data_IF_691362623738
#
_entry.id   IF_691362623738
#
_cell.length_a   1.000
_cell.length_b   1.000
_cell.length_c   1.000
_cell.angle_alpha   90.00
_cell.angle_beta   90.00
_cell.angle_gamma   90.00
#
_symmetry.space_group_name_H-M   'P 1'
#
loop_
_entity.id
_entity.type
_entity.pdbx_description
1 polymer ?
#
# COMPACT_ATOMS: atom_id res chain seq x y z
N UNK A 1 31.01 -25.19 18.41
CA UNK A 1 29.97 -26.02 18.01
C UNK A 1 29.19 -26.20 18.98
N UNK A 2 28.15 -25.67 17.78
CA UNK A 2 26.27 -25.68 19.07
C UNK A 2 25.65 -23.88 18.19
N UNK A 3 24.66 -24.04 17.82
CA UNK A 3 23.67 -24.58 17.33
C UNK A 3 23.51 -24.54 15.40
N UNK A 4 23.25 -25.99 14.82
CA UNK A 4 22.79 -25.85 13.90
C UNK A 4 21.33 -25.33 13.39
N UNK A 5 21.60 -24.11 13.29
CA UNK A 5 20.15 -23.13 13.22
C UNK A 5 19.73 -23.65 11.57
N UNK A 6 18.62 -24.08 12.11
CA UNK A 6 17.70 -24.63 10.67
C UNK A 6 16.17 -23.35 10.66
N UNK A 7 15.60 -23.69 9.31
CA UNK A 7 14.92 -22.82 8.88
C UNK A 7 13.51 -22.69 9.87
N UNK A 8 12.46 -21.80 9.96
CA UNK A 8 11.62 -21.46 10.76
C UNK A 8 10.51 -21.28 9.95
N UNK A 9 9.67 -22.32 9.93
CA UNK A 9 7.95 -21.52 9.58
C UNK A 9 6.97 -20.83 10.57
N UNK A 10 6.90 -20.06 8.94
CA UNK A 10 6.14 -18.77 9.59
C UNK A 10 4.50 -18.64 8.64
N UNK A 11 3.48 -19.19 9.16
CA UNK A 11 2.37 -19.30 8.16
C UNK A 11 2.28 -17.81 7.73
N UNK A 12 1.63 -17.59 6.55
CA UNK A 12 1.67 -16.80 5.28
C UNK A 12 0.57 -17.18 3.95
N UNK A 13 0.37 -15.77 3.69
CA UNK A 13 -0.07 -16.15 2.90
C UNK A 13 0.32 -14.96 1.20
N UNK A 14 0.39 -15.27 0.16
CA UNK A 14 1.03 -14.29 -0.85
C UNK A 14 -0.27 -14.26 -1.87
N UNK A 15 -0.50 -12.89 -1.67
CA UNK A 15 -2.10 -12.76 -2.44
C UNK A 15 -1.49 -10.88 -3.30
N UNK A 16 -2.36 -11.09 -4.30
CA UNK A 16 -2.04 -10.02 -5.13
C UNK A 16 -3.41 -8.87 -4.16
N UNK A 17 -3.04 -7.72 -4.51
CA UNK A 17 -4.21 -6.67 -4.15
C UNK A 17 -4.03 -5.68 -5.07
N UNK A 18 -4.85 -5.74 -6.28
CA UNK A 18 -4.59 -4.17 -6.94
C UNK A 18 -3.62 -4.99 -8.05
N UNK A 19 -2.49 -4.13 -8.50
CA UNK A 19 -1.67 -4.23 -9.14
C UNK A 19 -0.52 -4.32 -8.63
N UNK A 20 -0.33 -4.63 -7.18
CA UNK A 20 0.62 -5.45 -6.47
C UNK A 20 0.78 -6.96 -6.09
N UNK A 21 1.60 -7.38 -5.34
CA UNK A 21 1.82 -8.44 -4.71
C UNK A 21 2.66 -8.26 -3.30
N UNK A 22 2.11 -9.17 -1.99
CA UNK A 22 2.59 -8.94 -0.83
C UNK A 22 2.80 -10.48 -0.03
N UNK A 23 3.48 -10.35 1.08
CA UNK A 23 2.90 -11.79 1.53
C UNK A 23 2.49 -10.88 3.07
N UNK A 24 1.22 -11.46 3.04
CA UNK A 24 0.41 -11.72 4.32
C UNK A 24 0.69 -12.30 5.56
N UNK A 25 0.94 -11.46 6.67
CA UNK A 25 1.51 -12.07 7.80
C UNK A 25 0.20 -11.99 9.20
N UNK A 26 0.18 -12.49 9.94
CA UNK A 26 -0.71 -12.48 10.81
C UNK A 26 0.13 -11.99 12.00
N UNK A 27 -0.31 -10.90 12.78
CA UNK A 27 0.49 -10.42 13.70
C UNK A 27 1.03 -11.00 14.81
N UNK A 28 0.12 -12.01 15.04
CA UNK A 28 0.48 -13.26 16.25
C UNK A 28 1.45 -13.96 15.63
N UNK A 29 1.97 -14.10 14.58
CA UNK A 29 2.89 -15.29 13.36
C UNK A 29 4.46 -14.96 13.45
N UNK A 30 4.45 -12.91 14.21
CA UNK A 30 5.77 -12.60 13.78
C UNK A 30 5.97 -12.12 15.14
N UNK A 31 7.09 -11.41 15.16
CA UNK A 31 8.02 -10.51 16.41
C UNK A 31 7.11 -9.68 16.76
N UNK A 32 7.08 -8.80 17.80
CA UNK A 32 6.61 -7.25 17.95
C UNK A 32 7.66 -6.27 17.44
N UNK A 33 7.12 -5.38 17.22
CA UNK A 33 7.58 -4.24 16.48
C UNK A 33 8.66 -3.97 16.91
N UNK A 34 10.05 -3.60 15.77
CA UNK A 34 11.17 -3.51 16.66
C UNK A 34 12.46 -4.35 15.46
N UNK A 35 13.65 -4.16 16.01
CA UNK A 35 14.90 -4.76 15.24
C UNK A 35 14.55 -5.92 14.73
N UNK A 36 13.93 -7.09 15.46
CA UNK A 36 13.76 -8.16 15.51
C UNK A 36 12.77 -8.77 13.93
N UNK A 37 11.65 -8.01 14.69
CA UNK A 37 10.77 -7.81 13.43
C UNK A 37 11.58 -7.59 12.11
N UNK A 38 11.92 -6.42 12.06
CA UNK A 38 12.39 -5.63 10.78
C UNK A 38 13.52 -6.85 10.55
N UNK A 39 13.93 -7.39 10.57
CA UNK A 39 15.42 -8.14 10.55
C UNK A 39 14.35 -9.76 9.93
N UNK A 40 13.33 -10.29 10.18
CA UNK A 40 12.36 -11.24 9.99
C UNK A 40 11.83 -10.68 8.93
N UNK A 41 11.36 -9.52 8.65
CA UNK A 41 10.35 -8.98 7.37
C UNK A 41 11.43 -9.13 6.20
N UNK A 42 12.58 -8.01 5.95
CA UNK A 42 13.36 -8.48 5.53
C UNK A 42 14.05 -9.50 5.28
N UNK A 43 14.58 -10.37 5.99
CA UNK A 43 14.58 -11.96 5.32
C UNK A 43 13.61 -12.84 4.91
N UNK A 44 11.80 -12.77 5.11
CA UNK A 44 10.90 -12.96 4.17
C UNK A 44 11.27 -12.67 2.54
N UNK A 45 11.56 -11.47 2.73
CA UNK A 45 11.52 -10.55 1.40
C UNK A 45 12.80 -11.07 0.51
N UNK A 46 13.58 -11.20 1.25
CA UNK A 46 15.54 -11.71 0.70
C UNK A 46 16.24 -10.76 0.46
N UNK A 47 15.92 -9.68 1.46
CA UNK A 47 16.51 -8.10 1.51
C UNK A 47 17.59 -8.09 2.22
N UNK A 48 18.33 -7.35 1.98
CA UNK A 48 19.25 -6.45 0.91
C UNK A 48 19.49 -7.52 -0.16
N UNK A 49 18.98 -7.01 -1.67
CA UNK A 49 19.61 -7.93 -2.47
C UNK A 49 18.58 -7.00 -3.83
N UNK A 50 19.72 -6.85 -4.78
CA UNK A 50 18.62 -6.62 -6.02
C UNK A 50 17.58 -7.55 -6.75
N UNK A 51 18.39 -8.96 -6.79
CA UNK A 51 17.69 -10.21 -7.18
C UNK A 51 16.64 -11.09 -5.91
N UNK A 52 16.41 -10.08 -5.14
CA UNK A 52 15.69 -10.81 -3.89
C UNK A 52 15.80 -12.76 -3.81
N UNK A 53 16.99 -13.06 -4.73
CA UNK A 53 16.27 -14.34 -5.15
C UNK A 53 16.48 -15.48 -3.93
N UNK A 54 17.04 -15.18 -2.83
CA UNK A 54 16.40 -15.67 -1.89
C UNK A 54 15.42 -15.59 -0.79
N UNK A 55 14.41 -15.37 -1.26
CA UNK A 55 13.27 -14.64 -0.56
C UNK A 55 11.62 -14.58 -1.41
N UNK A 56 11.11 -14.23 -0.81
CA UNK A 56 9.61 -13.72 -1.42
C UNK A 56 9.44 -12.77 -2.19
N UNK A 57 10.93 -11.83 -2.07
CA UNK A 57 10.67 -10.83 -3.41
C UNK A 57 10.47 -11.21 -4.41
N UNK A 58 10.00 -9.78 -5.00
CA UNK A 58 10.02 -9.91 -6.89
C UNK A 58 10.87 -8.69 -7.44
N UNK A 59 11.65 -8.43 -6.91
CA UNK A 59 12.86 -7.27 -7.63
C UNK A 59 12.55 -5.80 -8.19
N UNK A 60 11.06 -5.92 -7.62
CA UNK A 60 10.46 -4.60 -8.29
C UNK A 60 9.29 -4.03 -7.01
N UNK A 61 9.31 -2.40 -6.81
CA UNK A 61 8.23 -1.86 -5.77
C UNK A 61 7.55 -2.37 -5.35
N UNK A 62 6.71 -2.88 -6.73
CA UNK A 62 4.74 -3.19 -6.40
C UNK A 62 5.36 -4.81 -5.98
N UNK A 63 6.27 -5.53 -5.87
CA UNK A 63 6.41 -7.25 -5.45
C UNK A 63 7.29 -7.17 -4.10
N UNK A 64 7.91 -6.08 -3.76
CA UNK A 64 8.38 -6.69 -2.55
C UNK A 64 7.64 -5.53 -1.36
N UNK A 65 6.91 -6.47 -0.82
CA UNK A 65 5.85 -5.54 0.04
C UNK A 65 5.08 -6.85 1.41
N UNK A 66 5.07 -6.12 2.53
CA UNK A 66 3.95 -6.86 2.95
C UNK A 66 3.25 -6.37 3.76
N UNK A 67 2.41 -7.42 4.32
CA UNK A 67 0.52 -6.24 4.96
C UNK A 67 1.21 -7.49 6.23
N UNK A 68 0.61 -7.08 7.20
CA UNK A 68 0.92 -7.28 8.46
C UNK A 68 -0.69 -7.21 8.76
N UNK A 69 -1.55 -8.03 9.50
CA UNK A 69 -2.95 -7.63 10.12
C UNK A 69 -3.17 -8.49 11.16
N UNK A 70 -4.08 -7.42 11.89
CA UNK A 70 -4.80 -8.29 12.99
C UNK A 70 -6.17 -7.76 13.58
N UNK A 71 -6.77 -9.12 14.02
CA UNK A 71 -8.20 -8.40 15.04
C UNK A 71 -7.70 -7.30 15.48
N UNK A 72 -8.49 -6.15 15.26
CA UNK A 72 -8.53 -4.82 16.03
C UNK A 72 -9.18 -5.15 17.54
N UNK A 73 -8.76 -4.06 18.23
CA UNK A 73 -8.95 -3.78 19.86
C UNK A 73 -9.92 -2.78 19.98
N UNK A 74 -10.33 -1.53 18.85
CA UNK A 74 -10.95 -0.37 18.36
C UNK A 74 -12.94 -1.32 18.23
N UNK A 75 -13.77 -0.57 19.07
CA UNK A 75 -14.81 -1.16 18.87
C UNK A 75 -15.31 -0.58 17.26
N UNK A 76 -14.61 0.29 16.83
CA UNK A 76 -15.72 0.66 15.45
C UNK A 76 -14.51 0.06 14.35
N UNK A 77 -13.76 -0.88 14.23
CA UNK A 77 -12.68 -0.95 13.42
C UNK A 77 -13.39 -2.87 13.66
N UNK A 78 -12.85 -3.95 12.36
CA UNK A 78 -12.53 -5.02 12.89
C UNK A 78 -11.13 -5.45 12.61
N UNK A 79 -10.21 -4.82 12.00
CA UNK A 79 -9.07 -5.10 12.25
C UNK A 79 -7.85 -3.93 11.69
N UNK A 80 -6.56 -4.22 12.38
CA UNK A 80 -5.74 -3.41 12.35
C UNK A 80 -4.36 -3.47 11.08
N UNK A 81 -4.06 -3.20 10.01
CA UNK A 81 -3.26 -3.40 9.14
C UNK A 81 -2.23 -2.53 9.08
N UNK A 82 -0.92 -3.14 8.93
CA UNK A 82 0.54 -2.44 8.85
C UNK A 82 1.13 -2.68 7.29
N UNK A 83 1.28 -1.70 6.42
CA UNK A 83 1.82 -2.00 5.34
C UNK A 83 3.29 -1.63 5.76
N UNK A 84 4.01 -2.50 5.49
CA UNK A 84 5.49 -2.42 5.37
C UNK A 84 6.33 -2.68 3.91
N UNK A 85 7.23 -1.38 3.17
CA UNK A 85 7.53 -1.32 1.99
C UNK A 85 8.94 -1.66 2.50
N UNK A 86 9.40 -3.03 1.96
CA UNK A 86 11.08 -3.41 2.12
C UNK A 86 11.31 -2.80 0.66
N UNK A 87 13.06 -2.69 1.40
CA UNK A 87 13.96 -1.95 0.62
C UNK A 87 14.45 -3.04 -0.61
N UNK A 88 14.96 -3.20 -1.54
CA UNK A 88 14.80 -4.34 -2.53
C UNK A 88 16.49 -4.26 -2.28
N UNK A 89 17.74 -3.34 -3.03
CA UNK A 89 18.91 -3.45 -2.29
C UNK A 89 19.60 -2.44 -1.72
N UNK A 90 18.52 -1.78 -0.33
CA UNK A 90 18.89 -1.46 0.45
C UNK A 90 18.34 -2.21 1.89
N UNK A 91 19.29 -2.25 2.58
CA UNK A 91 19.15 -2.86 4.55
C UNK A 91 17.53 -1.51 4.89
N UNK A 92 16.93 -1.26 4.33
CA UNK A 92 15.44 -0.40 4.69
C UNK A 92 14.15 -1.14 4.72
N UNK A 93 13.23 -0.66 5.95
CA UNK A 93 12.11 -0.96 5.74
C UNK A 93 11.13 0.28 6.31
N UNK A 94 10.07 0.35 5.56
CA UNK A 94 9.07 2.05 6.03
C UNK A 94 7.73 1.41 6.27
N UNK A 95 7.41 2.11 6.92
CA UNK A 95 5.67 1.84 7.84
C UNK A 95 5.00 2.84 7.91
N UNK A 96 5.23 3.86 7.90
CA UNK A 96 4.60 5.31 7.72
C UNK A 96 3.89 5.65 6.89
N UNK A 97 3.00 4.83 5.70
CA UNK A 97 2.00 4.68 4.65
C UNK A 97 1.12 3.74 4.38
N UNK A 98 0.54 3.78 3.24
CA UNK A 98 -0.42 2.85 2.68
C UNK A 98 0.02 2.45 1.50
N UNK A 99 -0.70 1.43 1.21
CA UNK A 99 -0.52 0.56 -0.29
C UNK A 99 -1.89 0.63 -0.92
N UNK A 100 -2.44 1.46 -1.30
CA UNK A 100 -4.28 1.18 -1.64
C UNK A 100 -4.12 0.28 -2.57
N UNK A 101 -3.28 -0.26 -3.23
CA UNK A 101 -3.41 -1.82 -3.92
C UNK A 101 -3.51 -3.03 -2.90
N UNK A 102 -2.98 -3.14 -1.75
CA UNK A 102 -2.69 -4.01 -1.25
C UNK A 102 -3.72 -4.02 -0.16
N UNK A 103 -4.23 -2.62 -0.13
CA UNK A 103 -5.38 -2.34 1.20
C UNK A 103 -6.52 -3.43 0.11
N UNK A 104 -6.58 -3.66 -1.11
CA UNK A 104 -7.63 -4.76 -1.54
C UNK A 104 -7.41 -5.61 -1.51
N UNK A 105 -6.50 -6.41 -0.83
CA UNK A 105 -6.33 -7.75 -0.39
C UNK A 105 -6.59 -7.77 1.16
N UNK A 106 -6.62 -6.73 1.88
CA UNK A 106 -6.61 -7.13 3.18
C UNK A 106 -7.73 -7.02 3.82
N UNK A 107 -9.06 -6.92 3.29
CA UNK A 107 -10.17 -7.01 3.81
C UNK A 107 -10.88 -9.35 3.17
N UNK A 108 -10.70 -9.46 2.47
CA UNK A 108 -10.72 -10.93 1.81
C UNK A 108 -9.52 -11.61 2.64
N UNK A 109 -8.13 -11.24 2.79
CA UNK A 109 -7.57 -11.94 3.64
C UNK A 109 -7.82 -12.03 4.94
N UNK A 110 -8.31 -11.26 5.82
CA UNK A 110 -9.22 -11.10 6.97
C UNK A 110 -10.53 -11.89 7.26
N UNK A 111 -11.39 -12.04 6.32
CA UNK A 111 -12.32 -12.90 6.09
C UNK A 111 -11.86 -13.92 6.11
N UNK A 112 -11.59 -14.50 5.19
CA UNK A 112 -10.68 -15.90 4.99
C UNK A 112 -10.14 -16.37 6.36
N UNK A 113 -9.19 -15.90 6.59
CA UNK A 113 -8.47 -16.29 8.09
C UNK A 113 -9.51 -15.76 9.63
N UNK A 114 -10.68 -15.76 9.24
CA UNK A 114 -11.49 -15.95 10.03
C UNK A 114 -11.25 -14.26 11.19
N UNK A 115 -10.40 -13.24 11.04
CA UNK A 115 -10.14 -12.01 12.04
C UNK A 115 -11.44 -11.01 12.03
N UNK A 116 -12.49 -10.91 11.44
CA UNK A 116 -13.50 -10.44 11.36
C UNK A 116 -14.63 -10.81 12.37
N UNK A 117 -15.34 -10.65 13.24
CA UNK A 117 -16.35 -10.48 14.60
C UNK A 117 -17.72 -10.43 13.47
N UNK A 118 -17.72 -9.48 12.76
CA UNK A 118 -19.17 -9.14 12.44
C UNK A 118 -19.49 -8.75 11.24
N UNK A 119 -20.69 -9.01 10.52
CA UNK A 119 -21.34 -9.10 9.29
C UNK A 119 -21.89 -7.79 9.07
N UNK A 120 -21.26 -6.52 8.73
CA UNK A 120 -21.69 -5.62 7.69
C UNK A 120 -22.19 -5.33 6.44
N UNK A 121 -23.51 -5.21 6.06
CA UNK A 121 -23.55 -5.06 4.52
C UNK A 121 -22.92 -4.03 3.76
N UNK A 122 -21.62 -4.96 3.13
CA UNK A 122 -21.56 -3.42 2.22
C UNK A 122 -21.69 -3.27 0.83
N UNK A 123 -21.16 -2.24 0.61
CA UNK A 123 -21.49 -1.37 -1.27
C UNK A 123 -21.05 -2.58 -2.16
N UNK A 124 -21.61 -2.80 -3.50
CA UNK A 124 -21.12 -3.27 -4.45
C UNK A 124 -21.42 -2.31 -5.68
N UNK A 125 -20.58 -2.43 -6.98
CA UNK A 125 -21.05 -1.94 -8.09
C UNK A 125 -21.66 -3.51 -8.75
N UNK A 126 -21.09 -4.57 -8.15
CA UNK A 126 -21.86 -5.74 -9.35
C UNK A 126 -23.34 -6.08 -7.99
N UNK A 127 -24.74 -5.83 -8.36
CA UNK A 127 -25.76 -5.88 -7.54
C UNK A 127 -26.14 -7.24 -7.48
N UNK A 128 -25.70 -8.15 -7.92
CA UNK A 128 -25.82 -9.78 -7.84
C UNK A 128 -24.65 -9.91 -6.84
N UNK A 129 -24.11 -9.51 -6.35
CA UNK A 129 -23.32 -9.82 -5.20
C UNK A 129 -23.93 -9.36 -3.34
N UNK A 130 -23.57 -10.51 -2.65
CA UNK A 130 -23.68 -9.83 -1.18
C UNK A 130 -22.03 -9.37 -1.05
N UNK A 131 -22.28 -7.78 -0.30
CA UNK A 131 -20.49 -7.92 -0.08
C UNK A 131 -20.80 -7.47 1.19
N UNK A 132 -19.71 -7.53 2.01
CA UNK A 132 -19.48 -7.39 3.23
C UNK A 132 -18.77 -5.77 3.75
N UNK A 133 -18.82 -4.91 4.22
CA UNK A 133 -18.13 -4.20 4.97
C UNK A 133 -17.13 -4.53 5.49
N UNK A 134 -15.97 -4.38 5.86
CA UNK A 134 -14.60 -4.34 6.33
C UNK A 134 -14.21 -3.14 6.85
N UNK A 135 -14.10 -2.65 7.84
CA UNK A 135 -13.51 -1.31 8.46
C UNK A 135 -11.61 -1.92 9.41
N UNK A 136 -10.91 -1.04 8.08
CA UNK A 136 -9.33 -1.11 7.94
C UNK A 136 -9.36 -0.09 8.60
N UNK A 137 -8.45 -0.83 10.00
CA UNK A 137 -7.46 0.75 10.97
C UNK A 137 -6.22 0.47 9.79
N UNK A 138 -5.72 1.40 9.30
CA UNK A 138 -4.47 1.69 8.59
C UNK A 138 -3.28 1.96 9.77
N UNK A 139 -2.93 1.44 10.37
CA UNK A 139 -1.83 1.90 11.36
C UNK A 139 -0.56 2.67 11.22
N UNK A 140 -0.38 2.57 9.70
CA UNK A 140 1.27 3.99 9.41
C UNK A 140 0.56 5.10 9.53
N UNK A 141 -1.15 5.45 8.45
CA UNK A 141 -1.51 6.42 8.53
C UNK A 141 -2.13 6.52 9.61
N UNK A 142 -3.13 6.17 10.23
CA UNK A 142 -3.47 6.25 11.29
C UNK A 142 -5.08 6.40 10.71
N UNK A 143 -5.37 6.23 9.67
CA UNK A 143 -6.72 6.53 9.04
C UNK A 143 -7.54 4.80 8.95
N UNK A 144 -8.92 5.46 8.70
CA UNK A 144 -9.86 4.07 8.29
C UNK A 144 -9.63 3.88 7.16
N UNK A 145 -9.77 3.21 6.62
CA UNK A 145 -10.05 2.18 5.10
C UNK A 145 -11.48 1.80 5.08
N UNK A 146 -12.26 1.67 4.44
CA UNK A 146 -13.64 0.44 4.22
C UNK A 146 -13.03 -0.11 2.96
N UNK A 147 -13.20 -1.31 2.94
CA UNK A 147 -13.71 -2.30 2.10
C UNK A 147 -14.43 -3.36 1.89
N UNK A 148 -15.50 -3.34 1.00
CA UNK A 148 -16.60 -3.88 0.68
C UNK A 148 -16.18 -5.51 -0.39
N UNK A 149 -16.33 -6.20 0.44
CA UNK A 149 -15.68 -7.81 -0.18
C UNK A 149 -16.87 -8.55 -0.61
N UNK A 150 -17.31 -8.72 -1.60
CA UNK A 150 -17.82 -10.04 -2.19
C UNK A 150 -17.59 -10.90 -1.22
N UNK A 151 -19.22 -11.76 -1.18
CA UNK A 151 -18.52 -13.01 -0.04
C UNK A 151 -19.72 -14.30 -0.51
N UNK A 152 -19.63 -15.54 -0.04
CA UNK A 152 -20.48 -16.12 -0.41
C UNK A 152 -21.51 -16.33 0.49
N UNK A 153 -22.88 -16.69 0.42
CA UNK A 153 -23.40 -16.45 1.43
C UNK A 153 -23.62 -17.67 2.01
N UNK A 154 -22.86 -18.84 1.30
CA UNK A 154 -23.23 -20.45 2.25
C UNK A 154 -21.49 -20.73 2.67
N UNK A 155 -20.92 -20.21 2.73
CA UNK A 155 -19.22 -20.23 3.65
C UNK A 155 -19.10 -19.16 4.33
N UNK A 156 -19.22 -17.90 3.87
CA UNK A 156 -18.82 -16.42 4.89
C UNK A 156 -17.62 -16.06 4.34
N UNK A 157 -16.98 -16.81 2.95
CA UNK A 157 -16.06 -16.75 2.53
C UNK A 157 -15.55 -15.12 1.86
N UNK A 158 -14.89 -15.32 1.14
CA UNK A 158 -14.32 -14.21 -0.20
C UNK A 158 -14.52 -14.47 -1.29
N UNK A 159 -15.20 -14.21 -2.27
CA UNK A 159 -15.40 -14.38 -3.75
C UNK A 159 -14.40 -13.77 -4.39
N UNK A 160 -13.37 -14.76 -5.19
CA UNK A 160 -11.77 -14.47 -5.88
C UNK A 160 -12.83 -14.49 -7.75
N UNK A 161 -13.21 -14.91 -8.09
CA UNK A 161 -13.85 -15.27 -9.21
C UNK A 161 -15.01 -14.49 -9.89
N UNK A 162 -14.80 -13.66 -10.75
CA UNK A 162 -16.03 -12.55 -11.16
C UNK A 162 -15.46 -11.80 -12.59
N UNK A 163 -16.31 -10.83 -13.37
CA UNK A 163 -15.95 -10.53 -14.11
C UNK A 163 -15.23 -8.97 -14.23
N UNK A 164 -15.11 -8.58 -13.13
CA UNK A 164 -14.19 -7.20 -13.12
C UNK A 164 -12.59 -7.07 -13.97
N UNK A 165 -12.24 -6.71 -14.28
CA UNK A 165 -11.04 -6.04 -15.14
C UNK A 165 -10.61 -4.76 -14.59
N UNK A 166 -9.19 -5.03 -14.18
CA UNK A 166 -8.13 -3.94 -14.17
C UNK A 166 -7.29 -3.79 -14.94
N UNK A 167 -6.45 -2.41 -15.18
CA UNK A 167 -5.47 -2.44 -16.14
C UNK A 167 -4.31 -3.24 -15.41
N UNK A 168 -2.95 -3.68 -16.10
CA UNK A 168 -2.45 -3.86 -15.32
C UNK A 168 -2.13 -5.13 -14.89
N UNK A 169 -3.54 -5.98 -15.10
CA UNK A 169 -3.49 -7.54 -14.60
C UNK A 169 -3.87 -8.21 -15.38
N UNK A 170 -3.62 -9.42 -16.05
CA UNK A 170 -4.24 -10.16 -16.70
C UNK A 170 -5.48 -11.48 -16.40
N UNK A 171 -6.81 -11.06 -17.15
CA UNK A 171 -8.15 -12.25 -16.94
C UNK A 171 -9.09 -10.78 -15.77
N UNK A 172 -9.95 -11.78 -15.17
CA UNK A 172 -11.00 -11.18 -13.92
C UNK A 172 -10.57 -11.39 -13.00
N UNK A 173 -11.83 -10.60 -12.22
CA UNK A 173 -11.99 -11.41 -10.83
C UNK A 173 -12.91 -10.57 -10.66
N UNK A 174 -13.77 -11.02 -8.64
CA UNK A 174 -14.58 -10.16 -8.10
C UNK A 174 -14.34 -8.41 -7.67
N UNK A 175 -15.11 -7.38 -8.06
CA UNK A 175 -15.12 -6.33 -7.78
C UNK A 175 -14.69 -5.94 -5.84
N UNK A 176 -14.03 -5.55 -5.78
CA UNK A 176 -13.76 -5.15 -4.23
C UNK A 176 -13.68 -3.24 -4.23
N UNK A 177 -14.71 -2.46 -4.07
CA UNK A 177 -14.65 -1.53 -3.60
C UNK A 177 -13.76 -1.22 -2.11
N UNK A 178 -13.13 -0.53 -2.63
CA UNK A 178 -12.19 -0.10 -1.83
C UNK A 178 -12.53 1.73 -1.51
N UNK A 179 -12.73 2.11 -0.16
CA UNK A 179 -13.19 3.56 0.33
C UNK A 179 -12.37 4.11 1.08
N UNK A 180 -12.06 5.38 0.41
CA UNK A 180 -10.96 6.43 1.16
C UNK A 180 -11.18 7.26 1.65
N UNK A 181 -12.77 7.89 2.18
CA UNK A 181 -13.15 9.00 2.53
C UNK A 181 -12.76 9.27 3.44
N UNK A 182 -12.49 8.29 4.59
CA UNK A 182 -11.90 8.66 6.11
C UNK A 182 -10.26 8.68 6.38
N UNK A 183 -9.70 9.11 4.80
CA UNK A 183 -8.17 9.08 4.93
C UNK A 183 -7.58 10.48 4.36
N UNK A 184 -8.55 11.53 4.84
CA UNK A 184 -7.78 13.12 4.55
C UNK A 184 -6.76 13.12 5.51
N UNK A 185 -5.54 13.39 5.30
CA UNK A 185 -4.63 14.31 6.11
C UNK A 185 -4.35 13.30 6.80
N UNK A 186 -3.44 11.95 5.66
CA UNK A 186 -2.65 10.90 6.04
C UNK A 186 -1.30 11.20 6.61
N UNK A 187 -0.76 11.88 6.24
CA UNK A 187 0.17 12.33 6.59
C UNK A 187 0.49 13.31 7.37
N UNK A 188 -0.11 14.29 7.15
CA UNK A 188 -0.29 15.25 7.88
C UNK A 188 -0.86 15.83 8.72
N UNK A 189 -2.22 15.08 9.04
CA UNK A 189 -3.25 15.84 9.49
C UNK A 189 -3.57 16.93 9.37
N UNK A 190 -3.50 18.11 8.27
CA UNK A 190 -3.56 19.15 7.90
C UNK A 190 -4.74 19.52 6.97
N UNK A 191 -5.65 18.70 7.24
CA UNK A 191 -7.14 18.49 6.02
C UNK A 191 -6.51 18.12 4.61
N UNK A 192 -7.26 18.16 3.75
CA UNK A 192 -6.64 18.02 1.64
C UNK A 192 -5.89 19.06 1.24
N UNK A 193 -5.70 19.94 1.74
CA UNK A 193 -4.66 20.94 0.56
C UNK A 193 -3.96 21.23 2.30
N UNK A 194 -2.55 20.56 2.39
CA UNK A 194 -1.72 20.68 3.48
C UNK A 194 -0.77 22.20 3.89
N UNK A 195 -0.59 22.55 2.41
CA UNK A 195 0.30 23.59 2.46
C UNK A 195 -0.56 25.36 2.74
N UNK A 196 -2.18 25.04 2.89
CA UNK A 196 -2.96 25.86 2.31
C UNK A 196 -3.23 26.73 1.16
N UNK A 197 -2.34 26.56 0.35
CA UNK A 197 -2.75 26.96 -0.54
C UNK A 197 -3.06 25.96 -1.71
N UNK A 198 -4.16 26.14 -2.86
CA UNK A 198 -3.97 25.09 -4.07
C UNK A 198 -2.98 24.96 -5.04
N UNK A 199 -2.26 26.09 -5.02
CA UNK A 199 -1.45 26.33 -5.93
C UNK A 199 -0.21 26.74 -5.03
N UNK A 200 1.23 26.40 -5.25
CA UNK A 200 2.27 26.73 -4.57
C UNK A 200 3.19 26.71 -5.87
N UNK A 201 4.09 27.79 -5.37
CA UNK A 201 5.30 27.97 -6.23
C UNK A 201 6.69 27.37 -5.78
N UNK A 202 7.36 26.54 -6.33
CA UNK A 202 8.55 26.28 -6.14
C UNK A 202 9.31 26.23 -7.12
N UNK A 203 11.19 26.97 -6.96
CA UNK A 203 12.11 26.90 -7.99
C UNK A 203 12.68 25.69 -7.71
N UNK A 204 12.76 24.75 -9.02
CA UNK A 204 13.48 23.45 -9.53
C UNK A 204 14.27 24.15 -10.65
N UNK A 205 15.38 23.66 -10.75
CA UNK A 205 16.52 24.01 -11.59
C UNK A 205 16.35 25.57 -11.51
N UNK A 206 16.56 25.89 -12.96
CA UNK A 206 16.45 27.77 -12.97
C UNK A 206 15.23 27.97 -13.83
N UNK A 207 14.03 27.53 -13.27
CA UNK A 207 12.18 27.63 -13.11
C UNK A 207 11.67 27.51 -11.82
N UNK A 208 10.77 28.22 -11.97
CA UNK A 208 9.62 28.23 -11.07
C UNK A 208 8.62 27.59 -11.41
N UNK A 209 7.63 26.67 -10.46
CA UNK A 209 7.27 25.56 -11.27
C UNK A 209 6.12 25.85 -10.39
N UNK A 210 4.84 25.33 -10.88
CA UNK A 210 3.19 25.56 -9.79
C UNK A 210 3.22 24.10 -9.95
N UNK A 211 2.75 24.07 -8.55
CA UNK A 211 2.48 22.46 -7.98
C UNK A 211 1.21 22.67 -7.05
N UNK A 212 0.44 21.67 -6.79
CA UNK A 212 -0.23 21.02 -5.67
C UNK A 212 -0.05 20.24 -4.70
N UNK A 213 0.20 20.05 -3.70
CA UNK A 213 0.12 19.28 -2.46
C UNK A 213 -1.51 18.49 -1.76
N UNK A 214 -1.33 17.56 -2.33
CA UNK A 214 -2.83 16.89 -2.04
C UNK A 214 -2.41 15.87 -0.73
N UNK A 215 -2.91 15.96 0.38
CA UNK A 215 -2.87 14.72 1.43
C UNK A 215 -4.47 14.24 1.76
N UNK A 216 -4.48 13.22 0.81
CA UNK A 216 -5.56 12.07 0.74
C UNK A 216 -4.91 11.05 0.59
N UNK A 217 -5.08 9.62 1.81
CA UNK A 217 -4.87 8.50 1.60
C UNK A 217 -3.27 8.45 1.89
N UNK A 218 -2.51 9.00 1.03
CA UNK A 218 -0.62 9.46 1.27
C UNK A 218 -0.92 11.23 0.48
N UNK A 219 0.46 11.29 0.86
CA UNK A 219 0.63 13.02 0.28
C UNK A 219 1.28 12.77 -1.13
N UNK A 220 0.84 13.07 -2.06
CA UNK A 220 0.96 13.66 -3.09
C UNK A 220 1.67 15.09 -3.95
N UNK A 221 2.46 15.17 -4.25
CA UNK A 221 2.55 16.73 -5.19
C UNK A 221 2.34 16.86 -6.79
N UNK A 222 1.56 17.33 -7.31
CA UNK A 222 1.22 17.23 -8.40
C UNK A 222 1.89 18.31 -9.29
N UNK A 223 2.21 18.10 -10.65
CA UNK A 223 2.94 19.39 -11.48
C UNK A 223 2.48 18.84 -12.76
N UNK A 224 2.29 19.96 -13.85
CA UNK A 224 2.16 19.60 -15.02
C UNK A 224 3.09 19.34 -15.84
N UNK A 225 2.94 18.35 -16.78
CA UNK A 225 4.01 17.42 -17.15
C UNK A 225 4.79 18.58 -18.06
N UNK A 226 4.49 19.29 -18.88
CA UNK A 226 5.10 20.42 -19.81
C UNK A 226 6.16 21.29 -18.79
N UNK A 227 5.94 21.23 -17.72
CA UNK A 227 7.05 22.13 -16.39
C UNK A 227 7.93 21.23 -16.05
N UNK A 228 7.65 20.30 -15.85
CA UNK A 228 8.77 19.10 -16.28
C UNK A 228 9.46 18.22 -17.37
N UNK A 229 8.92 19.02 -19.13
CA UNK A 229 9.90 19.07 -19.74
C UNK A 229 9.38 17.16 -20.73
N UNK A 230 7.91 16.86 -20.48
CA UNK A 230 7.62 15.67 -20.42
C UNK A 230 6.07 15.93 -21.26
N UNK A 231 5.78 15.12 -22.14
CA UNK A 231 4.13 15.30 -22.69
C UNK A 231 3.05 14.63 -21.02
N UNK A 232 3.62 13.50 -20.94
CA UNK A 232 2.37 13.22 -19.59
C UNK A 232 2.25 11.67 -20.15
N UNK A 233 2.65 11.33 -21.03
CA UNK A 233 2.01 9.64 -21.96
C UNK A 233 3.40 9.13 -22.40
N UNK A 234 4.61 9.41 -21.59
CA UNK A 234 6.17 8.59 -21.86
C UNK A 234 5.68 7.09 -21.16
N UNK A 235 6.05 6.43 -22.05
CA UNK A 235 6.28 5.05 -21.57
C UNK A 235 7.43 5.09 -20.16
N UNK A 236 6.89 4.02 -19.27
CA UNK A 236 7.51 3.47 -18.30
C UNK A 236 9.04 3.22 -18.92
N UNK A 237 9.35 3.00 -19.74
CA UNK A 237 11.72 2.78 -20.18
C UNK A 237 11.74 4.08 -20.61
N UNK A 238 10.70 5.23 -21.07
CA UNK A 238 11.54 6.32 -21.37
C UNK A 238 11.82 7.27 -20.12
N UNK A 239 10.55 7.11 -19.43
CA UNK A 239 10.80 7.72 -17.66
C UNK A 239 11.98 7.15 -17.15
N UNK A 240 12.02 5.90 -17.12
CA UNK A 240 13.53 5.42 -15.77
C UNK A 240 14.79 5.54 -17.06
N UNK A 241 14.94 5.54 -17.89
CA UNK A 241 15.84 5.83 -18.55
C UNK A 241 16.32 6.96 -18.38
N UNK A 242 15.29 8.42 -18.52
CA UNK A 242 16.07 9.80 -18.03
C UNK A 242 16.28 9.98 -16.88
N UNK A 243 17.48 10.56 -16.75
CA UNK A 243 18.02 10.44 -15.07
C UNK A 243 18.19 11.74 -14.84
N UNK A 244 17.40 12.64 -15.49
CA UNK A 244 17.79 14.32 -15.83
C UNK A 244 16.09 14.77 -15.44
N UNK A 245 14.90 13.84 -16.02
CA UNK A 245 13.74 13.70 -14.99
C UNK A 245 13.57 13.35 -13.97
N UNK A 246 14.41 12.73 -13.50
CA UNK A 246 14.19 11.83 -12.36
C UNK A 246 14.98 12.58 -11.25
N UNK A 247 16.28 13.06 -11.80
CA UNK A 247 16.83 14.06 -10.57
C UNK A 247 15.91 15.43 -10.51
N UNK A 248 15.15 16.08 -11.03
CA UNK A 248 13.94 17.03 -11.52
C UNK A 248 13.51 16.64 -10.53
N UNK A 249 12.52 15.19 -10.67
CA UNK A 249 11.64 14.80 -9.86
C UNK A 249 12.09 14.81 -8.31
N UNK A 250 13.18 14.00 -7.89
CA UNK A 250 13.58 14.44 -7.06
C UNK A 250 13.60 15.69 -6.07
N UNK A 251 14.13 16.66 -6.84
CA UNK A 251 14.51 17.52 -6.43
C UNK A 251 12.97 18.37 -5.92
N UNK A 252 12.06 18.65 -6.70
CA UNK A 252 10.76 18.65 -7.36
C UNK A 252 10.12 18.13 -5.72
N UNK A 253 9.83 17.04 -5.36
CA UNK A 253 9.64 16.25 -4.23
C UNK A 253 10.34 16.69 -2.92
N UNK A 254 11.45 17.17 -3.01
CA UNK A 254 12.53 17.55 -2.00
C UNK A 254 11.80 18.80 -1.21
N UNK A 255 12.00 20.04 -2.42
CA UNK A 255 11.53 21.04 -1.88
C UNK A 255 9.68 20.92 -1.60
N UNK A 256 8.92 20.03 -1.94
CA UNK A 256 7.55 20.28 -1.76
C UNK A 256 7.83 19.22 -0.61
N UNK A 257 8.09 18.83 -0.24
CA UNK A 257 8.52 18.02 1.22
C UNK A 257 8.59 19.33 2.39
N UNK A 258 9.29 19.57 1.80
CA UNK A 258 10.15 21.12 3.19
C UNK A 258 8.68 21.88 3.02
N UNK A 259 8.28 22.41 2.11
CA UNK A 259 7.42 23.36 2.37
C UNK A 259 5.96 23.33 2.73
N UNK A 260 5.58 21.92 3.27
CA UNK A 260 4.61 21.12 4.49
C UNK A 260 5.15 20.69 5.34
N UNK A 261 6.78 20.92 5.60
CA UNK A 261 7.32 20.58 6.99
C UNK A 261 7.28 18.54 7.26
N UNK A 262 7.63 18.26 6.02
CA UNK A 262 7.88 16.64 5.80
C UNK A 262 9.99 16.47 5.73
#
# INVERSE_FOLDING_TARGET
>A
MGSSAGQYGIPAAYIRGGTSKAVFLSKAHIPPPGPLRDAVLKRIMGSPDPMQIDGMGGTRVVTSKIAIVSPSEREDVDIDYEFAQVGIDQDDIGYDGNCGNISSAVGPYAIDESMVKRFRVGASIDKTLISQEIRIWNTGTKKLIISHVPVDSRTGKSISNGTASIDGTPGTGAPILIDFRNTIGASLSRGVIPSGNAINVVSVGNKDIDITICDVANICVFVAAKDMGISGDETAEQINSDSALISRCKELRGKASQLVGL
#
